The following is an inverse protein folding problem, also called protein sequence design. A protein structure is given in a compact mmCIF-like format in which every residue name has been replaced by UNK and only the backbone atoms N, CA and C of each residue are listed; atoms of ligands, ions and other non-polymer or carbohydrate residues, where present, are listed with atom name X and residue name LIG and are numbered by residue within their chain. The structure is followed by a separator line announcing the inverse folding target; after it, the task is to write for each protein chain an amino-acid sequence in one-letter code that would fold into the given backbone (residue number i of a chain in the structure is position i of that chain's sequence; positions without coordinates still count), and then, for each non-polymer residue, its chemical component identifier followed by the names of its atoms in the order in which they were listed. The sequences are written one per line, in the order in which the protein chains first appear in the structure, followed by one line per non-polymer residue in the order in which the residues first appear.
data_IF_327599306807
#
_entry.id   IF_327599306807
#
_cell.length_a   1.000
_cell.length_b   1.000
_cell.length_c   1.000
_cell.angle_alpha   90.00
_cell.angle_beta   90.00
_cell.angle_gamma   90.00
#
_symmetry.space_group_name_H-M   'P 1'
#
loop_
_entity.id
_entity.type
_entity.pdbx_description
1 polymer ?
#
# COMPACT_ATOMS: atom_id res chain seq x y z
N UNK A 1 7.29 3.93 -22.33
CA UNK A 1 6.07 2.32 -22.21
C UNK A 1 7.42 1.05 -22.52
N UNK A 2 7.77 0.58 -21.59
CA UNK A 2 8.22 -0.70 -21.21
C UNK A 2 7.07 -1.91 -21.85
N UNK A 3 7.93 -2.71 -22.75
CA UNK A 3 6.21 -4.29 -23.00
C UNK A 3 6.87 -4.73 -22.18
N UNK A 4 6.07 -5.06 -21.49
CA UNK A 4 5.85 -6.45 -20.27
C UNK A 4 5.64 -7.76 -21.47
N UNK A 5 6.62 -8.71 -21.43
CA UNK A 5 6.49 -10.01 -21.87
C UNK A 5 5.19 -10.62 -21.33
N UNK A 6 4.87 -11.84 -21.91
CA UNK A 6 3.46 -12.69 -21.56
C UNK A 6 4.01 -13.03 -20.01
N UNK A 7 5.32 -13.75 -19.78
CA UNK A 7 5.46 -14.36 -18.52
C UNK A 7 5.34 -13.53 -17.45
N UNK A 8 6.29 -12.15 -17.90
CA UNK A 8 5.81 -10.77 -16.69
C UNK A 8 4.15 -10.50 -16.43
N UNK A 9 3.17 -10.88 -17.36
CA UNK A 9 2.01 -10.75 -17.32
C UNK A 9 1.17 -11.98 -16.25
N UNK A 10 2.32 -13.20 -16.31
CA UNK A 10 1.64 -14.62 -15.74
C UNK A 10 2.16 -14.39 -14.29
N UNK A 11 3.21 -13.50 -13.99
CA UNK A 11 3.43 -13.24 -12.39
C UNK A 11 2.62 -12.47 -12.06
N UNK A 12 2.45 -11.27 -12.50
CA UNK A 12 1.90 -9.72 -12.17
C UNK A 12 0.43 -10.47 -11.83
N UNK A 13 -0.29 -11.64 -12.77
CA UNK A 13 -1.94 -12.40 -12.23
C UNK A 13 -1.52 -13.10 -10.66
N UNK A 14 -0.56 -13.91 -10.55
CA UNK A 14 -0.18 -14.54 -9.72
C UNK A 14 -0.04 -13.58 -8.04
N UNK A 15 0.52 -12.73 -8.45
CA UNK A 15 0.71 -11.83 -7.24
C UNK A 15 -0.25 -10.73 -6.67
N UNK A 16 -1.21 -10.98 -7.72
CA UNK A 16 -2.34 -10.03 -7.54
C UNK A 16 -3.61 -10.88 -7.12
N UNK A 17 -3.44 -12.67 -7.20
CA UNK A 17 -4.44 -13.21 -6.91
C UNK A 17 -4.43 -13.84 -5.73
N UNK A 18 -2.65 -13.97 -5.08
CA UNK A 18 -2.71 -14.09 -4.20
C UNK A 18 -2.95 -12.78 -2.98
N UNK A 19 -2.84 -11.37 -3.11
CA UNK A 19 -3.06 -10.32 -2.57
C UNK A 19 -4.45 -10.80 -2.26
N UNK A 20 -5.46 -10.79 -3.61
CA UNK A 20 -7.12 -11.04 -3.65
C UNK A 20 -6.82 -12.20 -2.20
N UNK A 21 -6.79 -13.71 -2.23
CA UNK A 21 -6.73 -14.60 -1.67
C UNK A 21 -6.47 -14.01 0.11
N UNK A 22 -5.42 -13.33 0.11
CA UNK A 22 -5.29 -13.14 1.58
C UNK A 22 -6.02 -11.96 1.99
N UNK A 23 -5.96 -10.61 1.20
CA UNK A 23 -7.01 -9.74 1.53
C UNK A 23 -8.50 -9.74 1.51
N UNK A 24 -8.88 -10.98 0.91
CA UNK A 24 -10.76 -10.84 0.05
C UNK A 24 -10.78 -9.47 -0.40
N UNK A 25 -9.62 -8.42 -0.95
CA UNK A 25 -10.48 -7.23 -1.49
C UNK A 25 -10.37 -7.67 -3.23
N UNK A 26 -10.70 -7.19 -4.13
CA UNK A 26 -10.68 -6.99 -5.23
C UNK A 26 -9.36 -6.20 -5.91
N UNK A 27 -8.79 -6.79 -6.92
CA UNK A 27 -7.20 -5.56 -7.25
C UNK A 27 -7.50 -5.60 -8.95
N UNK A 28 -9.19 -5.80 -8.97
CA UNK A 28 -9.20 -4.97 -10.85
C UNK A 28 -8.93 -3.56 -11.22
N UNK A 29 -9.12 -2.79 -10.22
CA UNK A 29 -8.78 -1.36 -9.91
C UNK A 29 -7.74 -0.80 -9.41
N UNK A 30 -7.40 -1.61 -8.68
CA UNK A 30 -5.83 -1.49 -7.82
C UNK A 30 -4.98 -1.09 -9.04
N UNK A 31 -4.29 0.07 -8.68
CA UNK A 31 -2.98 0.80 -8.97
C UNK A 31 -1.70 -0.55 -9.86
N UNK A 32 -1.25 -0.60 -10.62
CA UNK A 32 -0.14 -1.34 -10.77
C UNK A 32 1.08 -1.19 -9.84
N UNK A 33 1.74 -2.12 -9.85
CA UNK A 33 2.79 -2.29 -8.81
C UNK A 33 3.57 -1.09 -8.70
N UNK A 34 3.68 -0.65 -7.69
CA UNK A 34 4.77 0.49 -7.42
C UNK A 34 5.92 -0.06 -6.80
N UNK A 35 7.16 -0.23 -7.81
CA UNK A 35 8.78 -0.49 -7.35
C UNK A 35 9.18 0.61 -6.81
N UNK A 36 9.74 0.69 -5.66
CA UNK A 36 10.82 1.64 -4.91
C UNK A 36 12.23 1.09 -4.78
N UNK A 37 12.80 1.99 -4.72
CA UNK A 37 14.20 1.57 -4.12
C UNK A 37 14.68 2.93 -3.34
N UNK A 38 15.44 2.22 -2.23
CA UNK A 38 16.12 3.59 -1.02
C UNK A 38 17.87 2.90 -1.18
N UNK A 39 18.36 3.34 -0.96
CA UNK A 39 19.94 3.60 -0.90
C UNK A 39 20.21 3.97 0.85
N UNK A 40 21.66 3.95 1.06
CA UNK A 40 21.46 4.80 2.05
C UNK A 40 21.32 5.98 2.17
N UNK A 41 20.72 6.69 3.54
CA UNK A 41 20.13 7.62 3.67
C UNK A 41 19.04 7.60 2.66
N UNK A 42 18.54 7.02 2.32
CA UNK A 42 17.12 7.10 1.46
C UNK A 42 15.92 7.08 2.50
N UNK A 43 14.34 7.64 2.39
CA UNK A 43 14.12 7.73 3.35
C UNK A 43 12.53 8.42 2.50
N UNK A 44 11.30 7.90 3.44
CA UNK A 44 10.13 8.89 2.83
C UNK A 44 9.61 8.64 4.09
N UNK A 45 8.79 10.51 4.35
CA UNK A 45 8.51 11.37 5.52
C UNK A 45 7.01 10.80 5.72
N UNK A 46 6.24 10.74 6.74
CA UNK A 46 5.60 10.67 7.33
C UNK A 46 3.71 11.27 6.90
N UNK A 47 3.20 10.37 5.91
CA UNK A 47 2.37 10.60 5.04
C UNK A 47 1.24 9.51 5.18
N UNK A 48 0.22 9.99 4.59
CA UNK A 48 -1.39 8.91 4.57
C UNK A 48 -1.18 8.14 2.44
N UNK A 49 -1.69 7.35 3.14
CA UNK A 49 -1.93 6.49 1.21
C UNK A 49 -3.32 7.25 0.78
N UNK A 50 -4.54 7.54 1.38
CA UNK A 50 -5.18 7.81 0.86
C UNK A 50 -5.75 9.35 1.09
N UNK A 51 -6.46 10.17 -0.35
CA UNK A 51 -6.73 11.25 -0.70
C UNK A 51 -7.06 11.84 0.58
N UNK A 52 -6.90 13.18 0.58
CA UNK A 52 -7.41 13.90 2.04
C UNK A 52 -8.54 14.99 1.35
N UNK A 53 -9.48 15.48 1.75
CA UNK A 53 -10.77 16.39 1.28
C UNK A 53 -10.53 17.44 0.68
N UNK A 54 -8.95 18.06 1.29
CA UNK A 54 -8.29 19.28 0.64
C UNK A 54 -7.27 19.48 -0.32
N UNK A 55 -7.46 18.03 -0.74
CA UNK A 55 -6.67 17.75 -1.37
C UNK A 55 -7.31 17.36 -3.21
N UNK A 56 -6.35 17.71 -3.98
CA UNK A 56 -7.42 18.30 -5.69
C UNK A 56 -7.40 16.08 -5.59
N UNK A 57 -8.60 16.46 -6.01
CA UNK A 57 -9.34 14.63 -5.59
C UNK A 57 -8.90 13.90 -7.07
N UNK A 58 -7.32 13.71 -7.15
CA UNK A 58 -6.79 12.49 -8.54
C UNK A 58 -8.20 11.46 -8.40
N UNK A 59 -8.41 11.08 -7.57
CA UNK A 59 -9.45 9.98 -7.45
C UNK A 59 -11.05 10.05 -7.80
N UNK A 60 -11.64 11.38 -8.10
CA UNK A 60 -12.74 11.33 -8.51
C UNK A 60 -12.38 11.43 -9.97
N UNK A 61 -11.78 12.02 -10.89
CA UNK A 61 -11.30 12.30 -12.05
C UNK A 61 -10.45 10.47 -12.70
N UNK A 62 -10.15 9.84 -12.02
CA UNK A 62 -9.57 8.42 -12.16
C UNK A 62 -11.63 7.35 -12.44
N UNK A 63 -12.48 7.63 -11.29
CA UNK A 63 -13.47 7.31 -11.47
C UNK A 63 -12.94 5.95 -10.28
N UNK A 64 -12.44 5.62 -10.14
CA UNK A 64 -11.89 4.39 -9.30
C UNK A 64 -11.73 4.44 -7.12
N UNK A 65 -12.25 5.81 -7.30
CA UNK A 65 -12.46 6.46 -5.66
C UNK A 65 -10.85 5.79 -5.02
N UNK A 66 -11.00 6.37 -4.01
CA UNK A 66 -9.78 6.25 -2.84
C UNK A 66 -8.99 5.42 -2.50
N UNK A 67 -7.77 5.28 -1.90
CA UNK A 67 -6.99 3.87 -1.64
C UNK A 67 -7.38 3.53 -0.74
N UNK A 68 -8.55 2.25 -0.86
CA UNK A 68 -9.36 1.81 0.65
C UNK A 68 -7.89 1.30 1.64
N UNK A 69 -6.96 0.48 1.05
CA UNK A 69 -5.98 -0.28 1.22
C UNK A 69 -4.43 -0.34 0.59
N UNK A 70 -3.32 -0.76 1.38
CA UNK A 70 -1.92 -0.56 1.06
C UNK A 70 -1.90 -1.73 1.33
N UNK A 71 -0.92 -2.97 0.14
CA UNK A 71 0.24 -4.17 0.35
C UNK A 71 1.29 -3.58 -0.04
N UNK A 72 1.96 -3.78 0.74
CA UNK A 72 3.65 -3.36 0.69
C UNK A 72 4.29 -4.60 1.06
N UNK A 73 5.25 -4.92 -0.22
CA UNK A 73 5.88 -6.34 -0.30
C UNK A 73 7.40 -5.38 -0.30
N UNK A 74 8.16 -6.76 0.85
CA UNK A 74 9.43 -5.95 1.06
C UNK A 74 10.29 -7.06 -0.20
N UNK A 75 11.25 -6.33 -0.91
CA UNK A 75 12.22 -7.45 -2.02
C UNK A 75 13.42 -7.37 -1.89
N UNK A 76 13.90 -6.55 -0.66
CA UNK A 76 15.35 -7.20 0.26
C UNK A 76 15.16 -6.89 1.29
N UNK A 77 16.23 -8.08 1.75
CA UNK A 77 16.76 -7.87 3.33
C UNK A 77 17.21 -6.39 3.68
N UNK A 78 17.01 -5.23 4.76
CA UNK A 78 17.71 -4.59 5.01
C UNK A 78 18.87 -4.75 5.98
N UNK A 79 20.23 -4.35 6.03
CA UNK A 79 20.87 -4.54 6.92
C UNK A 79 20.47 -4.14 8.38
N UNK A 80 20.53 -2.49 8.21
CA UNK A 80 20.03 -1.76 9.18
C UNK A 80 19.44 -0.59 8.56
N UNK A 81 18.66 -0.01 9.94
CA UNK A 81 17.53 1.60 9.16
C UNK A 81 16.24 0.46 8.47
N UNK A 82 15.72 1.41 7.40
CA UNK A 82 14.75 1.45 6.57
C UNK A 82 13.69 0.92 6.90
N UNK A 83 13.04 0.84 8.10
CA UNK A 83 12.21 0.80 9.02
C UNK A 83 10.77 0.81 8.02
N UNK A 84 9.70 0.37 7.98
CA UNK A 84 8.28 1.19 8.00
C UNK A 84 7.84 1.45 9.36
N UNK A 85 7.58 2.62 9.69
CA UNK A 85 6.78 3.01 10.48
C UNK A 85 5.60 3.57 10.57
N UNK A 86 4.52 3.30 11.82
CA UNK A 86 3.42 4.11 12.30
C UNK A 86 3.38 4.76 13.05
N UNK A 87 3.42 6.22 12.99
CA UNK A 87 4.22 7.24 13.90
C UNK A 87 3.44 7.80 15.03
N UNK A 88 1.40 7.37 14.49
CA UNK A 88 0.45 7.45 15.38
C UNK A 88 -0.21 6.15 16.50
N UNK A 89 -0.07 5.32 15.48
CA UNK A 89 -0.60 3.65 16.54
C UNK A 89 1.56 3.46 16.97
N UNK A 90 2.48 3.95 16.86
CA UNK A 90 3.84 3.73 17.37
C UNK A 90 4.30 1.87 17.15
N UNK A 91 3.55 1.55 15.72
CA UNK A 91 4.36 0.56 15.34
C UNK A 91 5.58 0.56 14.63
N UNK A 92 6.42 -0.23 14.56
CA UNK A 92 7.55 -0.32 13.56
C UNK A 92 7.34 -1.95 12.97
N UNK A 93 7.63 -1.79 11.40
CA UNK A 93 8.01 -3.27 10.98
C UNK A 93 9.53 -3.19 10.16
N UNK A 94 10.52 -4.05 10.79
CA UNK A 94 11.52 -4.58 10.22
C UNK A 94 11.24 -5.16 8.38
N UNK A 95 12.26 -4.82 7.68
CA UNK A 95 12.08 -5.12 6.26
C UNK A 95 13.06 -6.29 6.22
N UNK A 96 11.96 -7.39 6.10
CA UNK A 96 12.55 -8.54 5.30
C UNK A 96 12.23 -9.30 4.72
N UNK A 97 13.11 -9.77 3.37
CA UNK A 97 12.77 -10.33 2.23
C UNK A 97 11.36 -11.22 2.33
N UNK A 98 10.18 -11.22 1.29
CA UNK A 98 9.82 -12.08 0.93
C UNK A 98 8.55 -11.66 2.00
N UNK A 99 8.20 -11.21 3.16
CA UNK A 99 6.94 -10.71 4.01
C UNK A 99 6.07 -9.22 3.48
N UNK A 100 5.19 -9.03 3.54
CA UNK A 100 4.63 -8.23 3.28
C UNK A 100 4.29 -7.31 4.63
N UNK A 101 3.57 -6.07 4.44
CA UNK A 101 2.54 -5.69 5.21
C UNK A 101 1.30 -5.06 5.14
N UNK A 102 0.36 -5.13 5.48
CA UNK A 102 -0.87 -4.67 5.05
C UNK A 102 -2.05 -4.03 5.86
N UNK A 103 -2.35 -2.86 5.42
CA UNK A 103 -3.42 -2.37 6.33
C UNK A 103 -4.58 -1.71 5.13
N UNK A 104 -5.55 -1.04 6.18
CA UNK A 104 -6.37 0.07 5.60
C UNK A 104 -6.25 1.12 5.32
N UNK A 105 -6.47 1.72 4.73
CA UNK A 105 -5.94 3.46 4.81
C UNK A 105 -7.35 4.16 4.97
N UNK A 106 -8.27 3.90 5.00
CA UNK A 106 -9.95 3.78 5.54
C UNK A 106 -10.85 3.26 5.72
N UNK A 107 -11.61 3.66 7.26
CA UNK A 107 -12.48 3.03 7.47
C UNK A 107 -13.64 2.69 7.17
N UNK A 108 -14.66 1.98 7.12
CA UNK A 108 -15.75 1.26 6.72
C UNK A 108 -16.59 2.63 6.14
N UNK A 109 -16.81 3.79 6.63
CA UNK A 109 -17.59 4.95 6.22
C UNK A 109 -17.22 5.54 4.77
N UNK A 110 -15.27 5.14 4.39
CA UNK A 110 -14.85 5.48 3.95
C UNK A 110 -13.55 6.91 3.90
N UNK A 111 -14.21 7.46 5.13
CA UNK A 111 -12.95 8.02 5.48
C UNK A 111 -11.76 7.79 6.10
N UNK A 112 -10.73 8.76 6.11
CA UNK A 112 -9.47 8.08 6.35
C UNK A 112 -9.20 7.64 7.94
N UNK A 113 -8.46 6.59 8.06
CA UNK A 113 -7.94 6.56 9.64
C UNK A 113 -6.47 6.89 9.30
N UNK A 114 -6.57 8.21 10.06
CA UNK A 114 -5.38 8.61 10.54
C UNK A 114 -4.23 7.93 10.86
N UNK A 115 -4.77 6.67 12.36
CA UNK A 115 -3.63 6.09 12.36
C UNK A 115 -2.81 5.54 12.32
N UNK A 116 -3.25 5.51 10.74
CA UNK A 116 -2.41 4.84 9.50
C UNK A 116 -1.06 5.98 8.81
N UNK A 117 -0.75 7.02 9.45
CA UNK A 117 0.31 7.97 9.01
C UNK A 117 1.64 6.91 9.22
N UNK A 118 2.33 6.63 8.39
CA UNK A 118 3.45 6.15 8.54
C UNK A 118 4.38 6.56 7.42
N UNK A 119 5.85 6.55 7.72
CA UNK A 119 6.98 6.55 7.13
C UNK A 119 8.26 5.47 6.64
N UNK A 120 8.75 5.92 5.67
CA UNK A 120 10.04 4.71 5.97
C UNK A 120 11.09 5.31 6.85
N UNK A 121 12.21 4.55 7.27
CA UNK A 121 13.09 5.34 8.38
C UNK A 121 14.26 5.19 6.90
N UNK A 122 15.72 6.10 7.24
CA UNK A 122 16.10 6.37 6.95
C UNK A 122 16.82 4.74 6.11
N UNK A 123 17.62 4.01 5.43
CA UNK A 123 18.34 2.96 5.09
C UNK A 123 19.55 3.53 5.69
N UNK A 124 19.70 2.55 7.15
CA UNK A 124 21.74 2.88 7.50
C UNK A 124 23.05 2.29 6.40
N UNK A 125 22.16 1.08 6.63
CA UNK A 125 23.33 -0.15 5.82
C UNK A 125 22.66 -0.90 4.73
N UNK A 126 22.34 -0.76 3.71
CA UNK A 126 22.51 -1.94 2.39
C UNK A 126 21.54 -0.74 1.56
N UNK A 127 20.89 -1.89 1.21
CA UNK A 127 19.20 -0.96 0.09
C UNK A 127 18.05 -1.72 0.29
N UNK A 128 16.98 -1.10 0.02
CA UNK A 128 15.70 -1.32 0.47
C UNK A 128 15.16 -1.21 -0.79
N UNK A 129 14.80 -2.73 -1.29
CA UNK A 129 13.88 -2.56 -2.61
C UNK A 129 12.19 -2.78 -1.78
N UNK A 130 11.66 -2.11 -2.14
CA UNK A 130 9.97 -2.21 -1.87
C UNK A 130 8.95 -2.05 -3.01
N UNK A 131 7.82 -3.10 -3.10
CA UNK A 131 6.63 -2.80 -4.16
C UNK A 131 5.01 -2.63 -3.31
N UNK A 132 4.49 -1.43 -3.79
CA UNK A 132 3.62 -1.43 -3.50
C UNK A 132 2.39 -1.36 -4.41
N UNK A 133 0.89 -2.02 -3.37
CA UNK A 133 0.14 -2.48 -4.09
C UNK A 133 -1.15 -1.33 -3.48
N UNK A 134 -1.63 -0.26 -4.08
CA UNK A 134 -2.68 0.41 -3.94
C UNK A 134 -4.12 -0.05 -4.26
N UNK A 135 -5.24 -0.27 -3.45
CA UNK A 135 -6.44 -0.92 -3.94
C UNK A 135 -7.12 0.02 -3.54
N UNK A 136 -8.33 0.17 -4.20
CA UNK A 136 -9.29 1.50 -4.35
C UNK A 136 -10.22 0.62 -3.88
N UNK A 137 -11.21 1.78 -3.72
CA UNK A 137 -13.00 1.19 -2.95
C UNK A 137 -13.51 0.57 -4.22
N UNK A 138 -13.42 1.19 -5.64
CA UNK A 138 -14.50 0.78 -6.10
C UNK A 138 -14.23 -0.72 -6.73
N UNK A 139 -15.08 -1.69 -7.05
CA UNK A 139 -15.18 -3.32 -6.38
C UNK A 139 -15.49 -3.98 -5.30
N UNK A 140 -15.40 -3.03 -4.43
CA UNK A 140 -15.30 -3.28 -2.81
C UNK A 140 -16.49 -3.59 -2.40
N UNK A 141 -17.95 -2.80 -2.83
CA UNK A 141 -18.99 -2.25 -2.51
C UNK A 141 -19.57 -3.33 -1.71
N UNK A 142 -19.42 -4.71 -2.38
CA UNK A 142 -20.38 -5.94 -1.90
C UNK A 142 -19.28 -6.74 -0.71
N UNK A 143 -18.02 -6.71 -0.93
CA UNK A 143 -17.24 -7.21 -0.25
C UNK A 143 -16.72 -6.54 1.27
N UNK A 144 -16.46 -5.23 0.73
CA UNK A 144 -16.44 -4.42 2.43
C UNK A 144 -17.40 -3.49 2.83
N UNK A 145 -18.79 -3.98 2.77
CA UNK A 145 -19.53 -3.41 3.14
C UNK A 145 -19.81 -1.98 4.44
N UNK A 146 -20.52 -1.32 4.44
CA UNK A 146 -19.80 0.20 5.40
C UNK A 146 -20.41 -0.60 7.14
N UNK A 147 -20.16 -0.32 7.75
CA UNK A 147 -20.29 -0.50 9.54
C UNK A 147 -21.52 0.24 9.29
N UNK A 148 -22.06 -0.20 10.75
CA UNK A 148 -23.21 1.14 11.44
C UNK A 148 -22.72 2.36 11.82
N UNK A 149 -21.40 1.64 12.60
CA UNK A 149 -20.22 2.85 13.21
C UNK A 149 -19.47 3.24 11.98
N UNK A 150 -19.24 5.24 12.26
CA UNK A 150 -18.31 5.69 11.24
C UNK A 150 -16.90 5.26 11.58
N UNK A 151 -16.44 5.12 12.65
CA UNK A 151 -15.00 4.57 12.83
C UNK A 151 -14.64 3.43 12.95
N UNK A 152 -15.61 2.09 12.34
CA UNK A 152 -15.36 0.88 11.93
C UNK A 152 -14.56 0.39 10.85
#
# INVERSE_FOLDING_TARGET
HLLVSKQQLSLLDRINQRIEDITGLDVSTAEDLQVANYGVGGQYEPHFDFGQKDEADAFEELGTGNRIATWLLYMSDVQAGGNTVFTDIGAVVWPKKGTAVFWYNLHRSGEGDYRTRHAACPVLVGNKWVSNKWIHERGQEFRRRCGLQPSE
#
